data_IF_797959876562
#
_entry.id   IF_797959876562
#
_cell.length_a   1.000
_cell.length_b   1.000
_cell.length_c   1.000
_cell.angle_alpha   90.00
_cell.angle_beta   90.00
_cell.angle_gamma   90.00
#
_symmetry.space_group_name_H-M   'P 1'
#
loop_
_entity.id
_entity.type
_entity.pdbx_description
1 polymer ?
#
# COMPACT_ATOMS: atom_id res chain seq x y z
N UNK A 1 -16.29 2.80 23.60
CA UNK A 1 -17.49 2.37 22.92
C UNK A 1 -16.67 3.04 21.67
N UNK A 2 -15.59 1.39 21.27
CA UNK A 2 -15.19 1.43 20.02
C UNK A 2 -15.46 1.64 19.16
N UNK A 3 -15.18 2.70 17.95
CA UNK A 3 -15.22 3.44 17.15
C UNK A 3 -15.04 2.29 15.81
N UNK A 4 -16.07 1.89 15.38
CA UNK A 4 -16.26 0.88 13.78
C UNK A 4 -15.52 1.39 12.95
N UNK A 5 -13.86 1.09 12.83
CA UNK A 5 -13.45 1.55 11.44
C UNK A 5 -13.94 0.93 10.34
N UNK A 6 -15.13 1.73 9.48
CA UNK A 6 -15.51 0.91 8.11
C UNK A 6 -14.68 1.39 6.90
N UNK A 7 -13.22 2.30 7.48
CA UNK A 7 -11.97 2.24 6.40
C UNK A 7 -11.33 1.40 6.12
N UNK A 8 -11.18 0.55 7.58
CA UNK A 8 -10.23 -0.48 7.36
C UNK A 8 -11.31 -1.77 7.08
N UNK A 9 -12.48 -2.13 7.55
CA UNK A 9 -12.90 -3.35 6.68
C UNK A 9 -13.63 -2.94 5.39
N UNK A 10 -12.94 -1.66 4.86
CA UNK A 10 -13.05 -1.34 3.53
C UNK A 10 -11.77 -2.34 2.48
N UNK A 11 -10.55 -1.92 3.08
CA UNK A 11 -9.32 -2.90 2.68
C UNK A 11 -9.86 -4.11 2.85
N UNK A 12 -10.56 -4.67 4.25
CA UNK A 12 -10.33 -6.43 4.02
C UNK A 12 -11.72 -6.63 3.09
N UNK A 13 -12.37 -6.39 3.19
CA UNK A 13 -13.50 -7.02 1.96
C UNK A 13 -13.70 -5.84 0.23
N UNK A 14 -13.43 -4.66 -0.07
CA UNK A 14 -12.77 -4.41 -1.00
C UNK A 14 -11.38 -4.54 -2.01
N UNK A 15 -10.32 -4.84 -1.44
CA UNK A 15 -9.18 -5.21 -1.79
C UNK A 15 -9.07 -7.17 -2.37
N UNK A 16 -8.53 -7.33 -3.46
CA UNK A 16 -8.32 -8.52 -3.56
C UNK A 16 -7.07 -9.21 -3.06
N UNK A 17 -6.06 -8.51 -2.49
CA UNK A 17 -5.43 -9.36 -2.03
C UNK A 17 -5.52 -9.84 -0.76
N UNK A 18 -6.49 -9.79 -0.14
CA UNK A 18 -6.86 -10.94 0.78
C UNK A 18 -8.04 -12.41 0.14
N UNK A 19 -8.31 -13.71 0.81
CA UNK A 19 -8.88 -14.53 0.01
C UNK A 19 -10.29 -14.30 0.48
N UNK A 20 -11.39 -13.89 -0.17
CA UNK A 20 -12.84 -13.71 -0.11
C UNK A 20 -12.96 -14.87 1.20
N UNK A 21 -12.69 -16.38 0.98
CA UNK A 21 -12.83 -17.70 1.65
C UNK A 21 -11.98 -17.60 2.71
N UNK A 22 -10.89 -16.62 2.80
CA UNK A 22 -9.87 -16.56 4.20
C UNK A 22 -10.60 -15.79 5.59
N UNK A 23 -11.24 -14.63 4.68
CA UNK A 23 -11.78 -13.50 5.83
C UNK A 23 -13.39 -14.47 6.15
N UNK A 24 -14.08 -15.28 5.23
CA UNK A 24 -15.42 -15.93 5.22
C UNK A 24 -15.09 -16.86 6.44
N UNK A 25 -13.86 -17.43 6.26
CA UNK A 25 -13.68 -18.76 7.41
C UNK A 25 -13.07 -17.98 9.12
N UNK A 26 -12.98 -16.50 9.24
CA UNK A 26 -12.03 -16.36 10.31
C UNK A 26 -13.35 -15.41 10.88
N UNK A 27 -14.10 -14.65 10.48
CA UNK A 27 -15.30 -13.65 10.51
C UNK A 27 -16.52 -14.26 10.64
N UNK A 28 -16.90 -15.45 9.96
CA UNK A 28 -18.23 -16.23 10.18
C UNK A 28 -19.08 -15.01 8.99
N UNK A 29 -18.32 -14.04 8.55
CA UNK A 29 -19.10 -13.41 7.48
C UNK A 29 -19.47 -14.61 5.64
N UNK A 30 -20.71 -14.47 5.46
CA UNK A 30 -20.71 -15.20 3.99
C UNK A 30 -19.77 -14.49 2.58
N UNK A 31 -19.12 -16.01 2.66
CA UNK A 31 -18.14 -15.20 1.61
C UNK A 31 -19.24 -15.28 0.16
N UNK A 32 -19.73 -15.45 -0.14
CA UNK A 32 -20.75 -14.65 -1.31
C UNK A 32 -21.25 -12.78 -1.05
N UNK A 33 -21.10 -12.82 0.08
CA UNK A 33 -21.01 -11.30 0.59
C UNK A 33 -19.76 -10.48 0.13
N UNK A 34 -18.58 -11.14 0.81
CA UNK A 34 -17.42 -10.88 0.70
C UNK A 34 -17.05 -10.45 -1.25
N UNK A 35 -17.31 -11.86 -1.75
CA UNK A 35 -17.62 -11.52 -3.03
C UNK A 35 -18.50 -10.76 -3.72
N UNK A 36 -19.42 -10.59 -3.64
CA UNK A 36 -20.61 -9.42 -3.80
C UNK A 36 -20.27 -7.94 -3.49
N UNK A 37 -18.96 -8.01 -2.43
CA UNK A 37 -18.51 -6.44 -2.77
C UNK A 37 -17.33 -6.19 -3.26
N UNK A 38 -16.53 -6.91 -3.63
CA UNK A 38 -15.73 -7.16 -4.64
C UNK A 38 -16.03 -7.23 -5.99
N UNK A 39 -16.63 -7.96 -6.45
CA UNK A 39 -17.86 -7.06 -7.51
C UNK A 39 -18.60 -6.11 -7.99
N UNK A 40 -18.40 -5.15 -7.10
CA UNK A 40 -19.10 -4.17 -6.87
C UNK A 40 -20.98 -4.07 -7.00
N UNK A 41 -21.20 -5.66 -6.70
CA UNK A 41 -22.73 -5.93 -6.58
C UNK A 41 -23.46 -5.26 -5.56
N UNK A 42 -22.37 -5.28 -4.57
CA UNK A 42 -23.15 -4.48 -2.72
C UNK A 42 -22.03 -3.47 -2.25
N UNK A 43 -22.23 -2.66 -1.51
CA UNK A 43 -21.40 -2.18 -0.50
C UNK A 43 -21.08 -2.48 0.74
N UNK A 44 -20.60 -2.01 1.40
CA UNK A 44 -20.05 -2.46 2.78
C UNK A 44 -21.23 -2.06 3.82
N UNK A 45 -21.83 -0.96 3.54
CA UNK A 45 -22.83 -0.54 3.92
C UNK A 45 -24.37 -1.04 3.78
N UNK A 46 -24.40 -2.05 3.18
CA UNK A 46 -25.21 -3.56 2.81
C UNK A 46 -25.16 -4.20 3.71
N UNK A 47 -23.95 -4.26 4.32
CA UNK A 47 -23.52 -5.07 5.48
C UNK A 47 -24.87 -5.05 7.15
N UNK A 48 -24.86 -6.04 7.76
CA UNK A 48 -25.61 -5.70 8.95
C UNK A 48 -24.75 -5.14 9.92
N UNK A 49 -25.34 -4.45 10.56
CA UNK A 49 -24.20 -4.43 11.97
C UNK A 49 -23.43 -5.57 12.86
N UNK A 50 -23.90 -6.65 12.94
CA UNK A 50 -23.34 -7.97 12.69
C UNK A 50 -22.05 -8.13 12.09
N UNK A 51 -22.50 -8.38 10.93
CA UNK A 51 -21.50 -8.35 10.01
C UNK A 51 -20.51 -7.10 9.94
N UNK A 52 -20.56 -6.21 10.25
CA UNK A 52 -19.47 -5.21 10.35
C UNK A 52 -18.43 -5.35 11.75
N UNK A 53 -19.71 -5.40 12.42
CA UNK A 53 -18.77 -5.79 14.30
C UNK A 53 -17.40 -7.16 14.11
N UNK A 54 -18.28 -7.95 13.35
CA UNK A 54 -17.40 -9.05 13.28
C UNK A 54 -16.04 -9.07 12.25
N UNK A 55 -16.27 -8.34 11.62
CA UNK A 55 -15.13 -7.89 10.44
C UNK A 55 -14.26 -6.77 11.22
N UNK A 56 -14.78 -5.87 12.27
CA UNK A 56 -14.11 -5.18 12.62
C UNK A 56 -13.14 -5.66 14.27
N UNK A 57 -13.92 -6.52 14.91
CA UNK A 57 -13.10 -7.83 15.88
C UNK A 57 -11.81 -8.31 15.00
N UNK A 58 -12.05 -8.88 14.04
CA UNK A 58 -11.06 -10.06 12.92
C UNK A 58 -9.90 -8.18 13.02
N UNK A 59 -10.20 -7.39 11.86
CA UNK A 59 -9.02 -6.40 11.86
C UNK A 59 -8.53 -5.73 13.65
N UNK A 60 -9.14 -5.62 14.63
CA UNK A 60 -8.79 -5.30 15.88
C UNK A 60 -7.60 -6.49 16.10
N UNK A 61 -7.85 -7.74 15.78
CA UNK A 61 -7.21 -8.92 16.42
C UNK A 61 -6.09 -9.26 15.32
N UNK A 62 -6.14 -8.96 14.04
CA UNK A 62 -5.43 -9.07 13.11
C UNK A 62 -5.39 -7.82 12.10
N UNK A 63 -4.56 -6.61 12.79
CA UNK A 63 -4.25 -5.29 11.42
C UNK A 63 -4.01 -5.84 10.05
N UNK A 64 -4.71 -5.24 8.80
CA UNK A 64 -4.23 -5.50 8.00
C UNK A 64 -2.68 -5.14 7.93
N UNK A 65 -1.94 -5.66 7.51
CA UNK A 65 -0.67 -5.21 7.30
C UNK A 65 0.00 -5.71 5.92
N UNK A 66 0.17 -4.52 5.23
CA UNK A 66 0.78 -4.52 4.08
C UNK A 66 2.24 -4.32 3.79
N UNK A 67 2.71 -5.55 3.18
CA UNK A 67 4.45 -5.12 3.25
C UNK A 67 4.68 -5.47 2.19
N UNK A 68 5.86 -4.51 1.65
CA UNK A 68 5.93 -4.23 0.16
C UNK A 68 7.89 -5.02 0.06
N UNK A 69 7.79 -5.90 -0.93
CA UNK A 69 9.18 -6.51 -0.78
C UNK A 69 10.09 -5.28 -1.62
N UNK A 70 11.02 -4.82 -0.84
CA UNK A 70 11.77 -3.37 -1.70
C UNK A 70 13.13 -3.94 -1.86
N UNK A 71 13.30 -5.55 -1.28
CA UNK A 71 14.57 -5.85 -1.37
C UNK A 71 15.72 -5.60 -2.94
N UNK A 72 15.13 -5.43 -4.07
CA UNK A 72 15.31 -4.81 -5.83
C UNK A 72 15.99 -3.91 -5.36
N UNK A 73 15.04 -2.75 -4.98
CA UNK A 73 15.03 -1.54 -4.85
C UNK A 73 16.46 -1.21 -4.06
N UNK A 74 16.11 -1.36 -2.73
CA UNK A 74 17.18 -1.44 -1.92
C UNK A 74 18.51 -1.96 -2.36
N UNK A 75 18.57 -3.13 -3.26
CA UNK A 75 19.99 -3.39 -3.78
C UNK A 75 20.65 -2.07 -4.89
N UNK A 76 19.49 -2.00 -5.59
CA UNK A 76 19.63 -1.52 -6.65
C UNK A 76 20.35 0.10 -6.20
N UNK A 77 19.32 0.83 -5.01
CA UNK A 77 20.27 1.94 -5.26
C UNK A 77 21.22 1.99 -3.94
N UNK A 78 21.49 1.06 -3.34
CA UNK A 78 22.96 0.97 -2.57
C UNK A 78 24.23 0.80 -3.39
N UNK A 79 23.44 -0.18 -4.80
CA UNK A 79 24.77 0.18 -5.80
C UNK A 79 24.68 1.10 -6.75
N UNK A 80 23.92 2.32 -6.69
CA UNK A 80 23.74 2.89 -7.31
C UNK A 80 24.90 4.30 -6.48
N UNK A 81 24.44 4.32 -4.47
CA UNK A 81 25.01 5.32 -4.06
C UNK A 81 26.74 4.92 -4.19
N UNK A 82 26.65 3.86 -4.40
CA UNK A 82 28.64 3.23 -4.56
C UNK A 82 29.24 3.04 -5.55
N UNK A 83 28.79 3.64 -6.80
CA UNK A 83 28.78 3.86 -8.13
C UNK A 83 29.09 5.69 -8.57
N UNK A 84 28.34 6.26 -7.65
CA UNK A 84 28.25 7.51 -7.72
C UNK A 84 27.11 7.59 -8.77
N UNK A 85 26.03 7.22 -9.39
CA UNK A 85 25.40 7.09 -10.07
C UNK A 85 24.13 8.11 -9.45
N UNK A 86 23.96 7.90 -8.53
CA UNK A 86 22.55 8.91 -7.71
C UNK A 86 23.29 10.43 -6.84
N UNK A 87 23.05 11.63 -6.93
CA UNK A 87 23.32 11.92 -5.68
C UNK A 87 23.01 12.34 -4.73
N UNK A 88 23.32 13.89 -3.57
CA UNK A 88 23.09 13.69 -2.38
C UNK A 88 21.52 13.85 -2.72
N UNK A 89 20.36 13.66 -3.40
CA UNK A 89 18.78 13.99 -3.57
C UNK A 89 18.93 13.01 -4.73
N UNK A 90 17.32 12.48 -4.75
CA UNK A 90 16.59 11.66 -5.93
C UNK A 90 14.99 11.83 -5.67
N UNK A 91 14.54 12.23 -6.62
CA UNK A 91 12.81 12.07 -7.39
C UNK A 91 12.56 10.10 -6.78
N UNK A 92 11.44 10.46 -5.69
CA UNK A 92 10.87 9.38 -5.40
C UNK A 92 10.01 9.50 -5.91
N UNK A 93 9.76 8.38 -7.29
CA UNK A 93 8.03 7.61 -7.33
C UNK A 93 7.25 6.96 -6.29
N UNK A 94 6.23 7.95 -5.94
CA UNK A 94 5.39 7.01 -5.01
C UNK A 94 3.67 7.25 -5.78
N UNK A 95 3.43 6.09 -5.23
CA UNK A 95 1.52 5.78 -5.27
C UNK A 95 0.45 7.02 -4.54
N UNK A 96 -0.34 7.78 -5.57
CA UNK A 96 -1.19 8.99 -5.17
C UNK A 96 -2.02 8.31 -4.02
N UNK A 97 -2.72 6.66 -4.11
CA UNK A 97 -3.18 6.03 -3.44
C UNK A 97 -2.73 6.01 -1.79
N UNK A 98 -3.74 6.99 -1.03
CA UNK A 98 -2.80 6.83 0.12
C UNK A 98 -3.08 5.73 1.05
N UNK A 99 -2.47 5.05 1.45
CA UNK A 99 -2.92 3.90 2.46
C UNK A 99 -3.47 4.75 3.53
N UNK A 100 -4.58 5.33 3.60
CA UNK A 100 -5.23 5.75 4.95
C UNK A 100 -4.88 4.89 6.15
N UNK A 101 -5.18 3.66 6.15
CA UNK A 101 -4.88 2.76 7.18
C UNK A 101 -4.20 1.72 7.39
N UNK A 102 -2.81 1.73 6.63
CA UNK A 102 -1.41 1.67 7.10
C UNK A 102 -0.72 2.61 7.49
N UNK A 103 0.39 2.23 8.32
CA UNK A 103 1.42 3.34 8.87
C UNK A 103 1.75 3.69 7.59
N UNK A 104 2.06 3.49 6.62
CA UNK A 104 2.66 3.79 5.19
C UNK A 104 1.65 3.90 4.40
N UNK A 105 1.63 5.64 4.47
CA UNK A 105 1.01 6.55 3.60
C UNK A 105 1.22 6.56 2.38
N UNK A 106 2.20 6.11 1.41
CA UNK A 106 2.57 6.25 0.27
C UNK A 106 3.52 5.13 -0.59
N UNK A 107 3.00 3.94 -0.90
CA UNK A 107 3.76 3.06 -1.40
C UNK A 107 5.05 4.06 -2.34
N UNK A 108 6.43 3.38 -2.15
CA UNK A 108 7.35 3.92 -3.32
C UNK A 108 7.37 3.23 -4.19
N UNK A 109 7.39 3.20 -5.50
CA UNK A 109 7.11 2.36 -6.52
C UNK A 109 8.54 2.72 -7.41
N UNK A 110 9.30 3.52 -7.21
CA UNK A 110 11.03 3.92 -8.07
C UNK A 110 11.77 5.03 -7.36
N UNK A 111 13.04 5.31 -7.59
CA UNK A 111 13.62 6.36 -7.60
C UNK A 111 14.46 6.33 -8.59
N UNK A 112 14.48 7.74 -8.89
CA UNK A 112 15.97 8.29 -9.63
C UNK A 112 16.47 9.65 -9.03
N UNK A 113 17.61 9.77 -10.01
CA UNK A 113 18.45 10.74 -9.51
C UNK A 113 18.24 12.18 -10.06
N UNK A 114 18.57 13.15 -9.69
CA UNK A 114 17.51 14.51 -9.79
C UNK A 114 17.96 15.02 -10.95
N UNK A 115 19.23 14.60 -11.67
CA UNK A 115 19.77 15.40 -13.21
C UNK A 115 19.53 14.81 -14.08
N UNK A 116 18.60 13.52 -13.96
CA UNK A 116 17.84 13.13 -14.79
C UNK A 116 16.72 13.83 -15.76
N UNK A 117 16.72 13.51 -17.04
CA UNK A 117 15.91 14.66 -17.72
C UNK A 117 14.58 14.93 -17.44
N UNK A 118 13.61 15.90 -16.83
CA UNK A 118 12.13 15.09 -16.56
C UNK A 118 11.20 14.97 -18.06
N UNK A 119 12.03 15.46 -18.90
CA UNK A 119 10.81 15.10 -20.12
C UNK A 119 10.87 13.10 -19.94
N UNK A 120 11.92 12.34 -20.48
CA UNK A 120 11.84 10.85 -20.14
C UNK A 120 10.82 10.41 -19.39
N UNK A 121 10.59 11.28 -17.78
CA UNK A 121 9.29 10.63 -16.98
C UNK A 121 8.08 10.82 -17.13
N UNK A 122 7.45 11.60 -18.08
CA UNK A 122 6.19 11.62 -18.65
C UNK A 122 5.97 11.12 -19.47
N UNK A 123 6.65 10.22 -20.34
CA UNK A 123 6.53 9.30 -21.27
C UNK A 123 6.60 7.22 -20.59
N UNK A 124 7.12 7.29 -19.56
CA UNK A 124 6.89 6.01 -18.49
C UNK A 124 5.67 5.81 -17.86
N UNK A 125 5.38 7.04 -17.50
CA UNK A 125 4.21 7.20 -16.43
C UNK A 125 2.87 8.13 -17.15
N UNK A 126 2.76 8.16 -18.50
CA UNK A 126 1.83 8.52 -19.28
C UNK A 126 0.40 7.64 -19.24
N UNK A 127 -0.54 8.27 -18.22
CA UNK A 127 -1.30 7.12 -18.30
C UNK A 127 -1.55 6.75 -16.62
N UNK A 128 -0.73 6.95 -15.85
CA UNK A 128 -1.14 6.34 -14.45
C UNK A 128 -1.04 7.84 -13.80
N UNK A 129 -2.97 8.15 -13.60
CA UNK A 129 -2.91 9.01 -12.94
C UNK A 129 -2.59 9.53 -11.49
N UNK A 130 -2.38 8.11 -11.24
CA UNK A 130 -1.92 8.21 -9.30
C UNK A 130 -0.82 7.61 -9.07
N UNK A 131 -0.04 8.39 -9.60
CA UNK A 131 2.09 8.84 -9.48
C UNK A 131 1.45 10.20 -8.55
N UNK A 132 2.70 10.30 -7.93
CA UNK A 132 2.78 11.99 -7.70
C UNK A 132 4.97 11.73 -7.17
N UNK A 133 5.60 12.93 -7.72
CA UNK A 133 6.74 12.52 -7.62
C UNK A 133 7.49 13.43 -6.04
N UNK A 134 8.15 13.23 -5.18
CA UNK A 134 8.96 14.12 -4.36
C UNK A 134 10.69 14.13 -4.58
N UNK A 135 11.17 15.23 -3.93
CA UNK A 135 13.00 14.49 -3.79
C UNK A 135 13.05 14.53 -2.34
N UNK A 136 13.74 13.75 -2.26
CA UNK A 136 14.04 13.15 -1.23
C UNK A 136 15.88 12.61 -1.39
N UNK A 137 16.74 13.16 -0.14
CA UNK A 137 17.85 12.98 0.54
C UNK A 137 18.16 11.34 0.75
N UNK A 138 18.88 10.65 -0.38
CA UNK A 138 19.08 9.47 -0.98
C UNK A 138 19.34 8.58 0.25
N UNK A 139 20.20 8.91 1.61
CA UNK A 139 19.93 7.83 2.58
C UNK A 139 18.89 8.06 3.24
N UNK A 140 17.90 8.79 3.66
CA UNK A 140 16.64 8.80 4.15
C UNK A 140 15.67 8.13 3.01
N UNK A 141 15.39 8.57 1.77
CA UNK A 141 15.11 7.35 1.14
C UNK A 141 15.64 5.52 1.40
N UNK A 142 16.64 5.43 1.69
CA UNK A 142 17.40 4.18 2.24
C UNK A 142 16.67 3.26 3.24
N UNK A 143 16.81 3.97 4.19
CA UNK A 143 16.36 4.65 5.43
C UNK A 143 14.78 3.87 5.54
N UNK A 144 14.35 4.78 4.52
CA UNK A 144 13.01 4.56 4.57
C UNK A 144 12.17 3.08 3.80
N UNK A 145 12.63 2.89 3.20
CA UNK A 145 12.49 1.22 2.21
C UNK A 145 13.12 0.29 3.30
N UNK A 146 14.34 0.53 3.83
CA UNK A 146 14.79 -0.61 4.49
C UNK A 146 13.91 -0.64 5.98
N UNK A 147 13.22 0.48 5.88
CA UNK A 147 12.24 0.50 7.38
C UNK A 147 10.98 -0.22 7.15
N UNK A 148 10.49 0.12 5.86
CA UNK A 148 9.05 -0.61 5.33
C UNK A 148 9.70 -2.18 4.76
N UNK A 149 10.61 -2.59 4.20
CA UNK A 149 10.93 -3.65 3.81
C UNK A 149 11.13 -4.73 5.23
N UNK A 150 11.47 -4.02 6.39
CA UNK A 150 11.76 -4.87 7.43
C UNK A 150 10.19 -5.34 8.47
N UNK A 151 9.57 -4.27 7.64
CA UNK A 151 7.90 -4.45 8.25
C UNK A 151 7.00 -5.97 8.03
N UNK A 152 7.58 -7.16 6.93
CA UNK A 152 7.31 -8.19 7.29
C UNK A 152 7.01 -9.02 7.96
N UNK A 153 5.96 -8.67 9.02
CA UNK A 153 5.60 -10.01 10.26
C UNK A 153 4.04 -10.73 9.11
#
# INVERSE_FOLDING_TARGET
MDLLNLDKIRLLTERTMIPPKAVANETGVAISRIEAIRDGKMTINDLSFNEIRKLHEYIEKYPPHISYDYSDIIEDLKIDISEGVVGDSVFVVRQKEVMKYTNDYHVIIDYIDVDYEPFNFYHEFDGSKDVYMEVMDTKTLLHELERMNGNIV
#
